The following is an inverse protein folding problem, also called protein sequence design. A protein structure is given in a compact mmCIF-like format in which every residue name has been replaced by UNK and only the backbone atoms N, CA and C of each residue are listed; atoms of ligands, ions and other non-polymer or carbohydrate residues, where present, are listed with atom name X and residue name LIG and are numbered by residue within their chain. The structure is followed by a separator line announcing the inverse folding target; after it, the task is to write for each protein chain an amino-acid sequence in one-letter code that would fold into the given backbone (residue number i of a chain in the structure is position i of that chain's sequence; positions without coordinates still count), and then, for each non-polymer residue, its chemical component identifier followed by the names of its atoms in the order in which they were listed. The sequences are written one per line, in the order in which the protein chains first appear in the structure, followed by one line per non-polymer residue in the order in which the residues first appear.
data_IF_323880763752
#
_entry.id   IF_323880763752
#
_cell.length_a   1.000
_cell.length_b   1.000
_cell.length_c   1.000
_cell.angle_alpha   90.00
_cell.angle_beta   90.00
_cell.angle_gamma   90.00
#
_symmetry.space_group_name_H-M   'P 1'
#
loop_
_entity.id
_entity.type
_entity.pdbx_description
1 polymer ?
#
# COMPACT_ATOMS: atom_id res chain seq x y z
N UNK A 1 16.37 33.81 -18.37
CA UNK A 1 17.19 35.02 -18.01
C UNK A 1 18.18 33.35 -17.19
N UNK A 2 19.11 34.35 -16.32
CA UNK A 2 19.89 33.74 -15.42
C UNK A 2 19.17 33.16 -14.54
N UNK A 3 18.41 33.42 -13.66
CA UNK A 3 17.71 32.84 -12.79
C UNK A 3 16.88 31.94 -13.33
N UNK A 4 16.37 31.69 -14.72
CA UNK A 4 15.76 30.66 -15.30
C UNK A 4 16.63 29.37 -15.18
N UNK A 5 17.86 30.15 -16.26
CA UNK A 5 18.14 28.41 -15.80
C UNK A 5 19.02 27.78 -14.38
N UNK A 6 18.77 28.92 -13.16
CA UNK A 6 18.68 28.29 -12.10
C UNK A 6 17.88 27.46 -11.76
N UNK A 7 16.05 27.41 -12.25
CA UNK A 7 14.99 26.92 -11.88
C UNK A 7 15.32 25.84 -12.64
N UNK A 8 15.58 25.48 -13.83
CA UNK A 8 16.09 24.62 -14.94
C UNK A 8 16.82 23.33 -13.94
N UNK A 9 17.74 23.78 -13.39
CA UNK A 9 18.97 22.99 -12.69
C UNK A 9 18.09 22.67 -11.48
N UNK A 10 17.27 23.40 -10.84
CA UNK A 10 16.66 22.82 -9.60
C UNK A 10 15.83 21.71 -9.84
N UNK A 11 14.59 22.13 -10.86
CA UNK A 11 13.85 20.75 -11.57
C UNK A 11 14.44 20.21 -12.18
N UNK A 12 15.63 19.95 -12.94
CA UNK A 12 16.29 18.88 -13.52
C UNK A 12 16.46 17.75 -12.56
N UNK A 13 17.28 18.72 -11.08
CA UNK A 13 17.74 18.28 -9.96
C UNK A 13 16.75 17.09 -9.29
N UNK A 14 15.48 17.76 -8.92
CA UNK A 14 14.08 17.20 -8.68
C UNK A 14 13.32 15.98 -9.59
N UNK A 15 13.93 15.80 -10.85
CA UNK A 15 13.16 15.32 -11.64
C UNK A 15 13.93 13.68 -11.53
N UNK A 16 15.47 14.23 -11.35
CA UNK A 16 16.21 12.51 -10.98
C UNK A 16 16.17 12.29 -10.14
N UNK A 17 16.17 13.22 -9.04
CA UNK A 17 16.18 12.57 -7.72
C UNK A 17 14.99 11.86 -7.43
N UNK A 18 13.61 12.39 -7.76
CA UNK A 18 12.18 11.90 -7.47
C UNK A 18 12.28 10.63 -7.83
N UNK A 19 12.85 10.67 -9.76
CA UNK A 19 12.91 9.42 -10.30
C UNK A 19 13.33 8.51 -10.05
N UNK A 20 14.26 8.61 -9.43
CA UNK A 20 15.12 6.94 -8.82
C UNK A 20 14.13 6.54 -7.40
N UNK A 21 13.72 7.79 -6.59
CA UNK A 21 13.08 7.30 -5.84
C UNK A 21 11.46 6.83 -5.74
N UNK A 22 10.89 6.97 -7.06
CA UNK A 22 9.87 6.34 -7.28
C UNK A 22 9.85 4.66 -7.99
N UNK A 23 11.57 4.36 -8.53
CA UNK A 23 11.59 3.45 -9.21
C UNK A 23 12.02 2.82 -7.70
N UNK A 24 12.67 3.34 -6.62
CA UNK A 24 12.46 1.89 -5.48
C UNK A 24 11.52 1.46 -4.52
N UNK A 25 10.39 2.94 -4.80
CA UNK A 25 9.27 2.63 -4.25
C UNK A 25 8.62 1.66 -4.74
N UNK A 26 8.60 1.52 -6.05
CA UNK A 26 8.24 0.49 -6.67
C UNK A 26 8.80 -1.25 -6.26
N UNK A 27 10.21 -1.27 -6.39
CA UNK A 27 10.57 -1.80 -6.19
C UNK A 27 10.49 -2.69 -4.60
N UNK A 28 10.38 -2.21 -3.71
CA UNK A 28 10.06 -2.19 -2.39
C UNK A 28 8.03 -2.79 -2.21
N UNK A 29 7.37 -2.42 -3.69
CA UNK A 29 6.15 -2.91 -3.17
C UNK A 29 5.49 -1.62 -2.76
N UNK A 30 5.60 -0.20 -3.29
CA UNK A 30 4.62 0.93 -2.43
C UNK A 30 5.04 1.04 -1.07
N UNK A 31 6.03 0.41 -0.61
CA UNK A 31 6.35 0.84 1.14
C UNK A 31 7.46 1.48 0.91
N UNK A 32 8.28 2.73 1.07
CA UNK A 32 9.81 2.83 1.24
C UNK A 32 9.94 3.35 2.29
N UNK A 33 10.72 2.18 2.92
CA UNK A 33 11.74 1.91 3.54
C UNK A 33 12.93 2.28 3.90
N UNK A 34 13.35 3.46 4.16
CA UNK A 34 14.26 4.43 3.64
C UNK A 34 15.41 3.81 5.50
N UNK A 35 15.10 3.18 5.61
CA UNK A 35 15.62 2.51 7.48
C UNK A 35 15.75 1.00 6.77
N UNK A 36 16.36 0.06 5.99
CA UNK A 36 17.03 -0.68 5.80
C UNK A 36 18.49 -1.01 6.60
N UNK A 37 18.56 -0.79 7.76
CA UNK A 37 19.28 -0.96 8.90
C UNK A 37 20.97 -1.17 8.35
N UNK A 38 21.92 -1.18 8.88
CA UNK A 38 23.23 -0.86 7.93
C UNK A 38 24.02 -2.44 7.33
N UNK A 39 22.82 -3.58 7.92
CA UNK A 39 23.37 -4.61 7.65
C UNK A 39 22.37 -5.47 6.79
N UNK A 40 21.39 -4.47 6.36
CA UNK A 40 20.30 -5.08 5.00
C UNK A 40 20.87 -5.84 3.72
N UNK A 41 20.89 -7.29 3.40
CA UNK A 41 21.34 -7.96 2.32
C UNK A 41 20.35 -7.49 1.44
N UNK A 42 19.55 -7.14 1.07
CA UNK A 42 18.54 -6.95 0.03
C UNK A 42 17.65 -6.18 0.33
N UNK A 43 16.74 -5.50 -0.61
CA UNK A 43 16.04 -4.64 -0.63
C UNK A 43 14.55 -5.60 0.23
N UNK A 44 13.95 -4.66 0.76
CA UNK A 44 12.67 -5.29 1.49
C UNK A 44 11.54 -5.40 0.47
N UNK A 45 10.70 -6.10 0.44
CA UNK A 45 9.76 -6.28 -0.47
C UNK A 45 8.42 -5.98 0.15
N UNK A 46 7.09 -5.35 0.12
CA UNK A 46 6.27 -5.53 0.83
C UNK A 46 5.34 -7.04 0.41
N UNK A 47 4.83 -7.57 1.50
CA UNK A 47 3.87 -7.89 1.87
C UNK A 47 2.24 -8.18 1.16
N UNK A 48 2.13 -8.31 -0.37
CA UNK A 48 0.76 -7.26 -0.96
C UNK A 48 -0.20 -8.82 -0.55
N UNK A 49 0.17 -10.13 -0.68
CA UNK A 49 -0.48 -11.12 0.00
C UNK A 49 0.01 -11.57 1.04
N UNK A 50 -0.31 -11.89 2.24
CA UNK A 50 -0.17 -12.80 3.63
C UNK A 50 -1.22 -13.46 4.15
N UNK A 51 -0.87 -14.70 3.80
CA UNK A 51 -2.10 -16.13 4.16
C UNK A 51 -3.56 -15.95 4.14
N UNK A 52 -3.90 -15.19 2.80
CA UNK A 52 -4.98 -15.73 2.61
C UNK A 52 -6.06 -14.29 2.66
N UNK A 53 -4.73 -12.98 2.98
CA UNK A 53 -5.23 -11.41 3.47
C UNK A 53 -4.54 -10.96 1.85
N UNK A 54 -5.38 -9.47 1.76
CA UNK A 54 -4.58 -8.46 1.16
C UNK A 54 -3.60 -7.95 1.89
N UNK A 55 -2.97 -7.48 1.93
CA UNK A 55 -2.56 -6.38 2.74
C UNK A 55 -1.92 -4.91 2.38
N UNK A 56 -2.09 -4.76 0.94
CA UNK A 56 -1.70 -3.24 0.20
C UNK A 56 -2.32 -2.42 0.42
N UNK A 57 -2.07 -1.20 0.65
CA UNK A 57 -2.78 -0.03 1.16
C UNK A 57 -3.68 0.64 -0.16
N UNK A 58 -4.40 1.13 -0.04
CA UNK A 58 -4.78 1.92 -0.97
C UNK A 58 -4.20 2.41 -2.03
N UNK A 59 -4.67 3.01 -3.15
CA UNK A 59 -3.80 4.09 -4.12
C UNK A 59 -3.73 5.63 -3.22
N UNK A 60 -4.62 5.98 -2.59
CA UNK A 60 -4.45 7.13 -1.49
C UNK A 60 -3.47 7.52 -0.47
N UNK A 61 -3.39 6.35 -0.34
CA UNK A 61 -2.33 5.78 1.09
C UNK A 61 -0.71 5.94 0.29
N UNK A 62 -0.76 5.12 -0.65
CA UNK A 62 0.31 5.02 -1.36
C UNK A 62 0.72 6.33 -2.18
N UNK A 63 0.10 7.16 -2.63
CA UNK A 63 -0.15 8.89 -3.05
C UNK A 63 0.70 9.38 -2.05
N UNK A 64 -0.10 9.55 -0.64
CA UNK A 64 0.29 10.06 0.43
C UNK A 64 1.72 9.81 0.88
N UNK A 65 1.76 8.38 1.28
CA UNK A 65 3.56 7.89 1.61
C UNK A 65 4.71 8.05 0.71
N UNK A 66 4.09 8.41 -0.89
CA UNK A 66 5.32 8.87 -1.67
C UNK A 66 5.70 10.32 -1.73
N UNK A 67 4.46 11.01 -1.07
CA UNK A 67 4.36 12.59 -0.92
C UNK A 67 5.65 12.76 0.25
N UNK A 68 5.49 12.54 1.32
CA UNK A 68 6.22 12.07 2.61
C UNK A 68 7.45 11.68 1.98
N UNK A 69 7.55 11.14 1.04
CA UNK A 69 9.00 11.10 0.99
C UNK A 69 9.91 11.80 0.10
N UNK A 70 8.81 12.27 -1.08
CA UNK A 70 9.59 13.10 -1.87
C UNK A 70 9.76 14.49 -1.09
N UNK A 71 8.76 14.93 -0.18
CA UNK A 71 9.16 16.38 0.96
C UNK A 71 10.42 15.98 1.70
N UNK A 72 10.87 15.02 2.20
CA UNK A 72 12.03 14.84 2.73
C UNK A 72 13.06 14.75 1.78
N UNK A 73 13.43 14.24 0.41
CA UNK A 73 14.15 14.42 -0.43
C UNK A 73 14.91 15.60 -1.40
N UNK A 74 13.86 16.22 -1.74
CA UNK A 74 13.94 17.47 -2.79
C UNK A 74 14.30 18.27 -2.29
N UNK A 75 14.29 18.83 -0.49
CA UNK A 75 15.28 20.17 0.28
C UNK A 75 17.01 19.89 -0.89
N UNK A 76 17.73 18.50 -0.96
CA UNK A 76 18.73 18.61 -1.55
C UNK A 76 19.37 19.15 -2.63
N UNK A 77 17.40 19.82 -3.75
CA UNK A 77 18.12 20.11 -4.57
C UNK A 77 17.95 21.73 -4.87
N UNK A 78 17.48 22.44 -3.69
CA UNK A 78 17.56 23.29 -3.19
C UNK A 78 18.76 24.36 -3.44
N UNK A 79 19.78 23.98 -4.05
CA UNK A 79 21.26 24.45 -4.11
C UNK A 79 21.29 24.57 -6.01
N UNK A 80 22.08 25.61 -6.30
CA UNK A 80 22.89 25.82 -7.69
C UNK A 80 24.17 25.86 -7.33
N UNK A 81 24.90 24.84 -8.79
CA UNK A 81 26.01 24.99 -8.58
C UNK A 81 26.40 25.95 -9.00
N UNK A 82 26.04 27.08 -9.81
CA UNK A 82 26.23 28.34 -10.36
C UNK A 82 27.30 29.56 -9.25
N UNK A 83 27.97 30.03 -9.31
CA UNK A 83 28.53 30.99 -7.99
C UNK A 83 28.29 32.10 -8.50
N UNK A 84 27.31 32.26 -9.73
CA UNK A 84 26.68 33.97 -9.53
C UNK A 84 25.41 33.83 -9.02
N UNK A 85 24.97 33.11 -8.52
CA UNK A 85 23.44 32.89 -8.04
C UNK A 85 23.24 32.16 -6.87
N UNK A 86 22.74 32.55 -5.54
CA UNK A 86 22.01 32.20 -4.84
C UNK A 86 20.66 31.46 -4.39
N UNK A 87 20.50 30.63 -3.98
CA UNK A 87 19.17 30.16 -3.74
C UNK A 87 18.79 30.09 -1.91
N UNK A 88 17.50 30.82 -2.05
CA UNK A 88 17.08 30.63 -0.44
C UNK A 88 15.72 30.17 -0.27
N UNK A 89 15.89 29.16 0.47
CA UNK A 89 14.22 29.23 1.63
C UNK A 89 13.30 29.76 2.09
N UNK A 90 11.85 29.82 1.48
CA UNK A 90 11.39 30.66 1.90
C UNK A 90 10.14 29.95 2.58
N UNK A 91 9.89 28.79 2.23
CA UNK A 91 8.79 27.61 3.04
C UNK A 91 9.28 26.27 2.55
N UNK A 92 9.41 25.46 3.86
CA UNK A 92 9.24 24.17 3.18
C UNK A 92 8.38 23.57 2.23
N UNK A 93 8.51 22.34 1.63
CA UNK A 93 8.01 21.81 0.12
C UNK A 93 6.73 21.35 0.97
N UNK A 94 5.73 21.84 0.19
CA UNK A 94 4.43 21.05 0.17
C UNK A 94 4.41 20.08 -1.25
N UNK A 95 4.32 18.60 -0.98
CA UNK A 95 4.10 17.52 -2.30
C UNK A 95 2.68 17.03 -2.23
N UNK A 96 2.30 16.87 -3.08
CA UNK A 96 1.17 15.79 -3.65
C UNK A 96 1.90 15.20 -5.19
N UNK A 97 1.45 13.54 -4.43
CA UNK A 97 1.82 12.86 -5.58
C UNK A 97 0.54 12.47 -6.03
N UNK A 98 0.15 12.42 -7.65
CA UNK A 98 -1.02 11.53 -8.05
C UNK A 98 -0.54 10.30 -9.31
N UNK A 99 -1.02 9.16 -8.67
CA UNK A 99 -0.88 8.18 -9.54
C UNK A 99 -2.11 7.92 -10.45
N UNK A 100 -1.92 8.17 -11.60
CA UNK A 100 -2.74 8.15 -13.11
C UNK A 100 -2.92 6.86 -13.29
N UNK A 101 -3.15 6.66 -14.79
CA UNK A 101 -3.63 5.57 -15.12
C UNK A 101 -2.62 5.04 -16.12
N UNK A 102 -1.55 6.19 -16.39
CA UNK A 102 -0.71 5.87 -17.63
C UNK A 102 1.01 6.51 -16.92
N UNK A 103 0.87 8.16 -15.78
CA UNK A 103 1.48 8.33 -15.30
C UNK A 103 1.66 8.52 -13.79
N UNK A 104 2.69 8.98 -13.63
CA UNK A 104 2.71 9.18 -12.08
C UNK A 104 2.99 11.00 -12.11
N UNK A 105 1.80 12.08 -11.57
CA UNK A 105 2.41 13.33 -11.15
C UNK A 105 2.48 13.67 -10.19
N UNK A 106 4.14 14.62 -9.79
CA UNK A 106 4.20 15.24 -8.28
C UNK A 106 4.49 16.25 -8.15
N UNK A 107 3.41 17.13 -8.23
CA UNK A 107 3.59 18.50 -7.86
C UNK A 107 3.69 19.18 -6.36
N UNK A 108 4.81 19.59 -6.47
CA UNK A 108 5.59 20.14 -5.63
C UNK A 108 5.28 22.12 -5.30
N UNK A 109 5.04 22.25 -4.26
CA UNK A 109 4.97 23.52 -3.86
C UNK A 109 5.92 23.90 -2.99
N UNK A 110 7.27 24.32 -3.43
CA UNK A 110 8.28 24.68 -2.75
C UNK A 110 8.76 26.26 -3.11
N UNK A 111 8.31 26.70 -2.10
CA UNK A 111 9.04 28.70 -1.92
C UNK A 111 10.58 28.85 -1.73
N UNK A 112 11.13 29.30 -2.70
CA UNK A 112 12.48 29.18 -2.91
C UNK A 112 12.28 30.91 -3.84
N UNK A 113 13.42 31.38 -3.51
CA UNK A 113 14.40 32.72 -3.99
C UNK A 113 15.53 32.58 -4.46
N UNK A 114 15.64 32.74 -5.78
CA UNK A 114 16.87 32.48 -6.47
C UNK A 114 17.69 34.48 -6.85
N UNK A 115 18.74 34.75 -5.99
CA UNK A 115 19.42 36.15 -6.29
C UNK A 115 20.44 36.01 -6.40
N UNK A 116 20.53 37.01 -7.75
CA UNK A 116 21.87 37.46 -8.38
C UNK A 116 23.43 37.58 -7.22
N UNK A 117 24.26 36.93 -7.74
CA UNK A 117 25.14 37.86 -6.63
C UNK A 117 25.33 39.31 -6.61
N UNK A 118 25.19 39.52 -7.51
CA UNK A 118 25.65 41.30 -7.69
C UNK A 118 23.91 41.78 -7.07
N UNK A 119 22.96 41.18 -6.82
CA UNK A 119 21.76 42.02 -6.23
C UNK A 119 20.89 42.01 -7.01
N UNK A 120 21.07 42.35 -8.36
CA UNK A 120 20.50 43.12 -9.94
C UNK A 120 19.26 41.98 -10.21
N UNK A 121 19.40 40.79 -10.18
CA UNK A 121 18.37 40.04 -10.35
C UNK A 121 18.13 38.80 -9.20
N UNK A 122 16.34 39.25 -9.14
CA UNK A 122 15.66 38.26 -8.26
C UNK A 122 14.42 37.33 -8.56
N UNK A 123 13.99 36.77 -8.55
CA UNK A 123 13.17 35.87 -8.56
C UNK A 123 12.52 34.75 -7.74
N UNK A 124 11.25 34.93 -7.19
CA UNK A 124 11.00 34.26 -6.75
C UNK A 124 10.63 32.96 -7.82
N UNK A 125 10.57 31.62 -7.15
CA UNK A 125 10.82 30.13 -7.86
C UNK A 125 9.71 29.02 -6.84
N UNK A 126 8.10 29.09 -7.30
CA UNK A 126 7.23 27.72 -6.62
C UNK A 126 6.77 27.37 -7.77
N UNK A 127 5.93 26.21 -7.55
CA UNK A 127 5.29 25.26 -7.74
C UNK A 127 5.70 24.63 -9.57
N UNK A 128 6.03 23.61 -9.14
CA UNK A 128 6.42 22.96 -10.12
C UNK A 128 6.04 21.56 -10.57
N UNK A 129 5.72 20.78 -11.25
CA UNK A 129 5.02 19.07 -11.58
C UNK A 129 6.22 18.68 -12.15
N UNK A 130 6.34 17.48 -11.61
CA UNK A 130 7.30 16.46 -12.09
C UNK A 130 6.45 15.73 -12.51
N UNK A 131 6.07 14.86 -14.27
CA UNK A 131 5.48 13.76 -14.88
C UNK A 131 5.97 12.58 -15.34
N UNK A 132 5.64 11.18 -14.85
CA UNK A 132 6.62 10.59 -15.13
C UNK A 132 5.77 9.32 -15.69
N UNK A 133 6.14 8.93 -16.95
CA UNK A 133 5.48 7.72 -17.71
C UNK A 133 5.68 6.30 -16.96
N UNK A 134 4.73 6.60 -15.91
CA UNK A 134 4.41 5.30 -15.26
C UNK A 134 3.21 4.98 -15.13
N UNK A 135 2.59 3.97 -15.35
CA UNK A 135 1.23 3.49 -14.99
C UNK A 135 1.23 2.84 -13.65
N UNK A 136 1.10 3.27 -12.22
CA UNK A 136 1.81 3.19 -11.36
C UNK A 136 0.35 1.86 -10.80
N UNK A 137 -0.98 3.08 -11.07
CA UNK A 137 -2.20 2.04 -11.03
C UNK A 137 -2.18 0.93 -12.05
N UNK A 138 -1.88 0.71 -12.99
CA UNK A 138 -2.34 -0.39 -13.67
C UNK A 138 -1.44 -1.74 -13.15
N UNK A 139 -0.43 -1.03 -12.67
CA UNK A 139 0.50 -1.96 -11.89
C UNK A 139 -0.06 -2.91 -10.52
N UNK A 140 -0.43 -1.85 -10.05
CA UNK A 140 -1.53 -2.23 -8.78
C UNK A 140 -2.67 -3.02 -9.87
N UNK A 141 -3.56 -2.27 -10.17
CA UNK A 141 -4.73 -3.57 -10.74
C UNK A 141 -4.16 -5.17 -10.97
N UNK A 142 -2.71 -5.00 -11.65
CA UNK A 142 -2.47 -6.49 -12.32
C UNK A 142 -1.76 -7.10 -11.02
N UNK A 143 -1.15 -6.54 -9.78
CA UNK A 143 -0.76 -7.19 -8.52
C UNK A 143 -1.87 -7.60 -7.96
N UNK A 144 -3.16 -7.02 -8.17
CA UNK A 144 -4.23 -6.90 -7.17
C UNK A 144 -5.13 -8.50 -7.83
N UNK A 145 -5.13 -8.81 -9.31
CA UNK A 145 -5.87 -9.82 -9.98
C UNK A 145 -4.43 -11.02 -9.77
N UNK A 146 -3.15 -10.51 -9.75
CA UNK A 146 -2.27 -11.82 -9.11
C UNK A 146 -2.98 -12.55 -7.75
N UNK A 147 -3.05 -11.44 -6.83
CA UNK A 147 -3.71 -12.04 -5.20
C UNK A 147 -4.71 -12.35 -5.15
N UNK A 148 -5.90 -11.74 -5.89
CA UNK A 148 -6.92 -12.49 -6.52
C UNK A 148 -7.20 -13.98 -6.95
N UNK A 149 -6.21 -14.32 -7.61
CA UNK A 149 -6.03 -15.83 -8.66
C UNK A 149 -5.14 -16.50 -7.43
N UNK A 150 -3.82 -15.92 -6.75
CA UNK A 150 -3.20 -16.76 -5.44
C UNK A 150 -4.75 -16.91 -4.74
N UNK A 151 -5.77 -16.32 -4.28
CA UNK A 151 -6.58 -16.41 -2.83
C UNK A 151 -7.66 -17.18 -3.74
N UNK A 152 -7.78 -17.43 -4.87
CA UNK A 152 -8.64 -18.56 -5.13
C UNK A 152 -8.25 -19.71 -5.58
N UNK A 153 -6.94 -19.86 -5.79
CA UNK A 153 -6.42 -21.20 -6.63
C UNK A 153 -4.42 -20.95 -6.12
N UNK A 154 -3.86 -21.18 -5.17
CA UNK A 154 -2.73 -20.95 -4.64
C UNK A 154 -1.74 -21.70 -5.37
N UNK A 155 -2.32 -22.73 -6.19
CA UNK A 155 -1.37 -23.62 -6.66
C UNK A 155 -1.25 -23.86 -7.90
N UNK A 156 -2.27 -22.68 -8.71
CA UNK A 156 -2.14 -22.56 -9.84
C UNK A 156 -2.78 -21.24 -10.51
N UNK A 157 -1.17 -20.58 -10.12
CA UNK A 157 -0.81 -19.15 -10.63
C UNK A 157 0.06 -19.57 -11.80
N UNK A 158 -0.19 -20.14 -12.49
CA UNK A 158 0.68 -20.35 -13.99
C UNK A 158 0.66 -19.70 -14.64
N UNK A 159 1.91 -19.63 -16.09
CA UNK A 159 2.15 -18.77 -16.61
C UNK A 159 1.56 -18.28 -17.75
N UNK A 160 0.48 -19.02 -18.14
CA UNK A 160 -0.54 -19.02 -19.04
C UNK A 160 -1.63 -17.98 -18.35
N UNK A 161 -1.91 -17.19 -17.11
CA UNK A 161 -2.72 -16.60 -16.29
C UNK A 161 -1.63 -15.37 -16.55
N UNK A 162 -0.52 -15.48 -16.14
CA UNK A 162 0.60 -14.55 -16.12
C UNK A 162 0.61 -13.96 -17.67
N UNK A 163 0.49 -14.34 -18.53
CA UNK A 163 0.78 -14.55 -20.11
C UNK A 163 -0.77 -13.17 -20.50
N UNK A 164 -1.20 -12.89 -19.72
CA UNK A 164 -2.65 -12.33 -20.10
C UNK A 164 -2.53 -10.62 -20.04
N UNK A 165 -1.59 -10.04 -19.19
CA UNK A 165 -1.01 -9.23 -18.89
C UNK A 165 -0.86 -8.51 -20.26
N UNK A 166 -0.53 -7.19 -20.29
CA UNK A 166 0.33 -6.53 -20.81
C UNK A 166 1.38 -6.20 -20.56
N UNK A 167 2.07 -6.54 -19.64
CA UNK A 167 2.93 -6.21 -18.91
C UNK A 167 4.01 -8.10 -18.50
N UNK A 168 5.31 -7.98 -18.34
CA UNK A 168 6.12 -9.22 -18.02
C UNK A 168 5.96 -9.37 -16.50
N UNK A 169 5.85 -10.94 -16.20
CA UNK A 169 5.57 -10.56 -14.44
C UNK A 169 6.35 -12.07 -14.40
N UNK A 170 7.94 -11.76 -13.45
CA UNK A 170 8.69 -12.70 -13.29
C UNK A 170 8.38 -12.64 -11.73
N UNK A 171 8.62 -14.38 -11.82
CA UNK A 171 8.08 -15.31 -10.11
C UNK A 171 9.47 -15.93 -9.79
N UNK A 172 9.95 -14.93 -8.90
CA UNK A 172 10.85 -15.73 -7.86
C UNK A 172 10.60 -16.71 -6.44
N UNK A 173 10.43 -18.08 -6.87
CA UNK A 173 10.33 -18.25 -5.16
C UNK A 173 11.47 -18.10 -3.96
N UNK A 174 11.01 -17.62 -3.15
CA UNK A 174 12.41 -17.30 -2.20
C UNK A 174 12.20 -18.40 -1.05
N UNK A 175 10.85 -19.56 -1.03
CA UNK A 175 10.53 -20.30 0.28
C UNK A 175 9.68 -21.18 -0.44
N UNK A 176 9.44 -22.04 0.01
CA UNK A 176 8.14 -22.88 -0.45
C UNK A 176 6.86 -22.26 -0.14
N UNK A 177 6.89 -21.28 0.97
CA UNK A 177 5.36 -20.64 1.30
C UNK A 177 5.56 -19.23 0.62
N UNK A 178 6.92 -18.59 -0.07
CA UNK A 178 6.88 -17.30 -0.37
C UNK A 178 7.58 -17.35 -1.70
N UNK A 179 6.99 -16.32 -2.40
CA UNK A 179 7.19 -15.90 -3.55
C UNK A 179 6.96 -14.67 -3.87
N UNK A 180 8.60 -13.67 -4.86
CA UNK A 180 8.06 -12.31 -4.97
C UNK A 180 8.00 -12.36 -6.21
N UNK A 181 6.78 -11.74 -6.65
CA UNK A 181 6.01 -11.18 -8.24
C UNK A 181 6.70 -10.22 -8.46
N UNK A 182 7.57 -9.62 -10.00
CA UNK A 182 7.63 -8.61 -10.11
C UNK A 182 7.31 -8.67 -11.34
N UNK A 183 6.95 -7.25 -11.39
CA UNK A 183 5.82 -6.63 -12.55
C UNK A 183 6.72 -5.94 -13.21
N UNK A 184 6.83 -6.30 -14.61
CA UNK A 184 8.27 -5.41 -15.10
C UNK A 184 7.49 -4.83 -16.42
N UNK A 185 7.43 -3.45 -16.78
CA UNK A 185 6.81 -2.63 -17.32
C UNK A 185 8.29 -2.42 -18.48
N UNK A 186 8.43 -2.80 -19.73
CA UNK A 186 9.22 -2.64 -20.74
C UNK A 186 9.05 -1.85 -22.09
N UNK A 187 7.59 -0.74 -21.42
CA UNK A 187 7.30 -0.02 -22.75
C UNK A 187 7.52 1.50 -22.86
N UNK A 188 8.51 1.61 -21.96
CA UNK A 188 9.30 2.82 -22.33
C UNK A 188 10.22 2.74 -22.79
N UNK A 189 10.57 3.96 -23.69
CA UNK A 189 11.35 4.27 -25.13
C UNK A 189 12.24 4.03 -24.87
N UNK A 190 12.63 3.67 -23.78
CA UNK A 190 14.23 3.65 -23.42
C UNK A 190 14.77 2.42 -22.19
N UNK A 191 15.92 1.93 -21.96
CA UNK A 191 15.48 0.92 -20.63
C UNK A 191 15.85 1.37 -19.78
N UNK A 192 16.36 2.55 -19.58
CA UNK A 192 16.16 3.45 -18.33
C UNK A 192 14.91 3.54 -17.74
N UNK A 193 13.28 3.77 -18.49
CA UNK A 193 12.45 3.65 -18.75
C UNK A 193 11.46 3.15 -18.15
N UNK A 194 12.06 1.33 -17.69
CA UNK A 194 11.95 0.35 -17.26
C UNK A 194 11.08 1.00 -15.81
N UNK A 195 9.94 0.57 -15.50
CA UNK A 195 9.40 0.30 -14.37
C UNK A 195 9.23 -1.18 -13.43
N UNK A 196 9.49 -0.90 -12.28
CA UNK A 196 9.42 -2.24 -11.65
C UNK A 196 8.35 -2.37 -10.31
N UNK A 197 6.87 -2.76 -10.36
CA UNK A 197 6.48 -3.21 -9.30
C UNK A 197 6.99 -4.66 -8.43
N UNK A 198 7.46 -4.82 -7.59
CA UNK A 198 7.61 -5.94 -6.65
C UNK A 198 7.01 -6.11 -5.61
N UNK A 199 6.52 -7.11 -5.70
CA UNK A 199 5.85 -7.62 -4.14
C UNK A 199 5.82 -9.13 -3.64
N UNK A 200 5.84 -9.30 -2.93
CA UNK A 200 5.62 -10.33 -1.92
C UNK A 200 4.13 -11.34 -1.73
N UNK A 201 4.31 -12.39 -2.26
CA UNK A 201 2.89 -13.37 -1.55
C UNK A 201 3.53 -14.55 -0.55
N UNK A 202 3.26 -14.32 0.51
CA UNK A 202 2.99 -15.51 1.62
C UNK A 202 1.97 -16.60 1.27
N UNK A 203 2.02 -17.50 0.82
CA UNK A 203 0.94 -18.65 1.03
C UNK A 203 0.84 -19.28 2.12
N UNK A 204 -0.12 -19.71 2.03
CA UNK A 204 -0.20 -20.89 3.80
C UNK A 204 -0.01 -22.34 2.60
N UNK A 205 0.84 -23.03 2.84
CA UNK A 205 1.39 -24.24 2.38
C UNK A 205 2.48 -25.06 1.32
N UNK A 206 2.80 -25.16 2.26
CA UNK A 206 4.47 -26.26 1.60
C UNK A 206 4.92 -27.30 2.61
N UNK A 207 4.50 -27.25 3.75
CA UNK A 207 5.43 -28.19 4.70
C UNK A 207 4.13 -29.31 5.73
N UNK A 208 3.17 -29.68 5.09
CA UNK A 208 2.33 -30.86 6.01
C UNK A 208 1.94 -30.01 7.04
N UNK A 209 2.51 -28.45 7.70
CA UNK A 209 1.42 -27.90 8.66
C UNK A 209 0.60 -26.84 8.54
N UNK A 210 -0.51 -27.02 9.46
CA UNK A 210 -1.53 -26.58 9.60
C UNK A 210 -1.83 -24.81 9.46
N UNK A 211 -2.28 -24.71 8.14
CA UNK A 211 -2.88 -23.19 7.76
C UNK A 211 -3.46 -22.50 8.78
N UNK A 212 -3.62 -21.40 9.39
CA UNK A 212 -4.53 -20.83 9.89
C UNK A 212 -5.77 -20.41 9.37
N UNK A 213 -7.25 -20.70 9.77
CA UNK A 213 -8.00 -19.50 8.70
C UNK A 213 -8.17 -18.73 8.56
N UNK A 214 -9.13 -17.79 7.84
CA UNK A 214 -9.20 -16.33 7.56
C UNK A 214 -10.18 -16.14 7.27
N UNK A 215 -11.00 -14.45 8.10
CA UNK A 215 -11.95 -14.13 7.60
C UNK A 215 -12.37 -13.55 6.35
N UNK A 216 -13.18 -13.42 5.85
CA UNK A 216 -13.88 -13.73 4.34
C UNK A 216 -14.52 -12.47 3.99
N UNK A 217 -15.01 -12.21 5.50
CA UNK A 217 -16.35 -10.64 5.38
C UNK A 217 -16.69 -10.36 6.08
N UNK A 218 -15.76 -10.30 7.51
CA UNK A 218 -15.82 -9.96 8.28
C UNK A 218 -15.24 -8.21 8.36
N UNK A 219 -16.56 -7.23 8.37
CA UNK A 219 -16.48 -6.02 8.64
C UNK A 219 -15.41 -5.43 9.77
N UNK A 220 -14.87 -3.89 9.42
CA UNK A 220 -14.39 -3.23 10.90
C UNK A 220 -15.55 -2.66 11.49
N UNK A 221 -16.08 -2.49 10.88
CA UNK A 221 -17.78 -2.01 11.38
C UNK A 221 -19.46 -2.07 11.16
N UNK A 222 -20.58 -2.58 12.16
CA UNK A 222 -21.75 -2.83 11.89
C UNK A 222 -22.60 -1.54 12.12
N UNK A 223 -24.07 -1.28 11.85
CA UNK A 223 -24.62 -0.67 12.37
C UNK A 223 -25.72 -0.72 13.01
N UNK A 224 -26.36 -1.20 14.34
CA UNK A 224 -27.67 -1.97 14.90
C UNK A 224 -28.63 -0.46 15.37
N UNK A 225 -29.89 -0.73 15.10
CA UNK A 225 -30.81 0.08 15.96
C UNK A 225 -31.49 -0.52 17.18
N UNK A 226 -31.85 0.31 18.20
CA UNK A 226 -32.44 -0.06 19.69
C UNK A 226 -33.51 -1.07 18.81
N UNK A 227 -33.67 -2.27 19.81
CA UNK A 227 -34.69 -3.26 19.66
C UNK A 227 -35.24 -4.10 18.13
N UNK A 228 -33.86 -3.73 17.09
CA UNK A 228 -34.05 -4.78 15.86
C UNK A 228 -32.92 -5.32 16.50
N UNK A 229 -32.80 -6.75 15.97
CA UNK A 229 -32.05 -7.73 15.78
C UNK A 229 -30.90 -7.78 15.04
N UNK A 230 -30.19 -7.22 14.91
CA UNK A 230 -28.45 -7.19 14.21
C UNK A 230 -28.14 -9.12 13.89
N UNK A 231 -28.27 -9.55 12.61
CA UNK A 231 -27.66 -10.62 12.71
C UNK A 231 -26.63 -10.70 11.21
N UNK A 232 -25.64 -11.40 10.96
CA UNK A 232 -24.29 -11.22 10.29
C UNK A 232 -23.84 -12.83 10.07
N UNK A 233 -23.88 -13.30 9.35
CA UNK A 233 -22.97 -14.63 8.54
C UNK A 233 -21.85 -13.94 8.82
N UNK A 234 -20.72 -14.99 9.64
CA UNK A 234 -19.73 -14.36 9.45
C UNK A 234 -18.87 -15.85 9.05
N UNK A 235 -18.13 -15.49 8.06
CA UNK A 235 -17.18 -16.55 7.43
C UNK A 235 -15.77 -16.39 6.97
N UNK A 236 -14.99 -17.23 7.36
CA UNK A 236 -13.94 -17.40 6.95
C UNK A 236 -13.83 -18.58 6.51
N UNK A 237 -11.99 -19.26 5.99
CA UNK A 237 -12.05 -19.88 4.90
C UNK A 237 -10.20 -21.00 5.61
N UNK A 238 -10.70 -21.91 5.47
CA UNK A 238 -9.40 -22.96 6.28
C UNK A 238 -8.73 -23.33 4.70
N UNK A 239 -7.41 -23.05 4.19
CA UNK A 239 -6.82 -23.36 3.47
C UNK A 239 -6.50 -25.30 3.21
N UNK A 240 -6.64 -25.60 4.67
CA UNK A 240 -6.12 -27.22 4.63
C UNK A 240 -8.03 -27.87 4.45
N UNK A 241 -8.71 -27.26 4.14
CA UNK A 241 -10.11 -27.89 4.56
C UNK A 241 -10.40 -28.17 6.00
N UNK A 242 -10.12 -27.64 7.13
CA UNK A 242 -10.25 -28.08 8.56
C UNK A 242 -11.80 -27.65 8.85
N UNK A 243 -12.09 -27.97 10.15
CA UNK A 243 -13.18 -27.43 10.51
C UNK A 243 -13.76 -26.28 11.32
N UNK A 244 -14.08 -25.01 11.18
CA UNK A 244 -13.80 -23.87 11.83
C UNK A 244 -14.82 -23.90 13.02
N UNK A 245 -13.95 -22.77 14.05
CA UNK A 245 -14.49 -22.55 15.47
C UNK A 245 -14.62 -21.46 15.46
N UNK A 246 -16.18 -20.50 15.98
CA UNK A 246 -15.75 -19.31 16.18
C UNK A 246 -16.25 -18.77 17.21
N UNK A 247 -15.62 -17.74 17.50
CA UNK A 247 -15.91 -17.30 18.81
C UNK A 247 -15.21 -16.16 19.02
N UNK A 248 -16.07 -15.46 20.62
CA UNK A 248 -16.25 -13.87 20.65
C UNK A 248 -15.44 -13.42 21.87
N UNK A 249 -14.47 -12.52 21.93
CA UNK A 249 -14.86 -11.56 23.14
C UNK A 249 -15.63 -9.85 23.34
N UNK A 250 -16.35 -9.58 24.43
CA UNK A 250 -16.93 -8.62 24.29
C UNK A 250 -17.04 -8.06 25.58
N UNK A 251 -17.31 -6.51 26.00
CA UNK A 251 -18.01 -6.28 27.04
C UNK A 251 -19.29 -6.45 27.07
N UNK A 252 -19.89 -6.42 26.25
CA UNK A 252 -21.61 -6.07 25.97
C UNK A 252 -21.95 -7.76 26.09
N UNK A 253 -22.67 -8.73 26.97
CA UNK A 253 -22.97 -9.75 27.11
C UNK A 253 -23.75 -10.49 26.13
N UNK A 254 -24.84 -9.25 25.76
CA UNK A 254 -25.59 -9.70 24.35
C UNK A 254 -25.16 -10.26 22.90
N UNK A 255 -24.28 -9.79 22.60
CA UNK A 255 -23.43 -10.11 21.52
C UNK A 255 -23.41 -11.25 21.36
N UNK A 256 -23.70 -12.25 20.78
CA UNK A 256 -23.19 -13.42 20.59
C UNK A 256 -22.69 -14.15 18.87
N UNK A 257 -21.81 -14.77 18.88
CA UNK A 257 -21.62 -15.61 17.92
C UNK A 257 -21.84 -17.14 18.21
N UNK A 258 -22.39 -17.96 17.08
CA UNK A 258 -22.56 -19.29 16.80
C UNK A 258 -21.39 -19.93 16.41
N UNK A 259 -20.97 -20.95 17.31
CA UNK A 259 -19.75 -21.83 17.19
C UNK A 259 -19.46 -22.32 16.17
N UNK A 260 -20.24 -22.84 15.14
CA UNK A 260 -20.24 -23.75 14.12
C UNK A 260 -20.55 -22.70 12.76
N UNK A 261 -21.75 -22.04 12.81
CA UNK A 261 -21.80 -21.13 11.47
C UNK A 261 -21.40 -20.01 11.26
N UNK A 262 -20.94 -19.25 12.79
CA UNK A 262 -19.87 -17.78 12.53
C UNK A 262 -21.08 -16.95 12.40
N UNK A 263 -22.33 -17.44 13.46
CA UNK A 263 -23.46 -16.38 12.69
C UNK A 263 -23.47 -15.22 14.38
N UNK A 264 -23.01 -14.33 13.82
CA UNK A 264 -23.40 -13.01 14.75
C UNK A 264 -24.25 -12.37 15.19
N UNK A 265 -24.96 -12.49 16.32
CA UNK A 265 -26.32 -12.03 16.68
C UNK A 265 -26.50 -11.16 17.62
N UNK A 266 -27.18 -10.13 17.37
CA UNK A 266 -27.11 -9.01 18.67
C UNK A 266 -28.40 -8.22 19.11
N UNK A 267 -29.38 -8.14 19.53
CA UNK A 267 -30.78 -7.25 20.05
C UNK A 267 -29.86 -6.05 20.42
N UNK A 268 -30.11 -4.94 20.74
CA UNK A 268 -29.50 -3.53 21.18
C UNK A 268 -30.72 -3.10 21.95
N UNK A 269 -30.43 -2.69 23.14
CA UNK A 269 -30.99 -2.08 24.41
C UNK A 269 -30.90 -0.54 23.78
N UNK A 270 -31.77 0.04 24.68
CA UNK A 270 -31.53 2.01 24.90
C UNK A 270 -30.25 1.87 25.60
N UNK A 271 -29.96 0.79 26.70
CA UNK A 271 -28.24 1.00 27.46
C UNK A 271 -27.04 0.88 26.54
N UNK A 272 -27.23 0.52 25.36
CA UNK A 272 -26.21 0.13 24.50
C UNK A 272 -25.90 1.42 23.10
N UNK A 273 -26.22 2.56 23.60
CA UNK A 273 -26.41 3.73 22.57
C UNK A 273 -24.63 3.90 22.40
N UNK A 274 -24.35 3.99 20.92
CA UNK A 274 -22.63 4.36 21.26
C UNK A 274 -21.96 3.29 20.24
N UNK A 275 -21.11 3.07 20.86
CA UNK A 275 -20.00 2.03 19.90
C UNK A 275 -19.72 0.89 20.76
N UNK A 276 -20.36 -0.26 20.80
CA UNK A 276 -19.79 -1.61 21.05
C UNK A 276 -18.43 -2.18 20.10
N UNK A 277 -17.44 -2.85 21.09
CA UNK A 277 -16.51 -2.98 20.97
C UNK A 277 -16.95 -5.02 20.96
N UNK A 278 -16.26 -5.70 19.91
CA UNK A 278 -16.05 -7.12 19.40
C UNK A 278 -15.01 -7.63 18.97
N UNK A 279 -14.21 -8.33 19.82
CA UNK A 279 -13.12 -9.18 19.24
C UNK A 279 -13.24 -10.25 18.85
N UNK A 280 -13.70 -11.03 17.21
CA UNK A 280 -14.16 -12.01 16.70
C UNK A 280 -13.05 -13.49 16.60
N UNK A 281 -12.69 -14.45 17.07
CA UNK A 281 -11.87 -15.24 16.47
C UNK A 281 -12.39 -16.51 15.49
N UNK A 282 -11.55 -16.85 14.78
CA UNK A 282 -11.76 -18.25 14.33
C UNK A 282 -10.79 -19.19 14.70
N UNK A 283 -10.96 -20.36 14.97
CA UNK A 283 -9.97 -21.72 15.30
C UNK A 283 -9.96 -23.06 14.46
N UNK A 284 -8.87 -23.31 14.25
CA UNK A 284 -9.35 -24.52 12.93
C UNK A 284 -9.15 -26.15 13.97
N UNK A 285 -8.85 -25.74 15.34
CA UNK A 285 -8.82 -26.94 16.40
C UNK A 285 -7.49 -27.49 16.11
N UNK A 286 -6.87 -27.20 15.07
CA UNK A 286 -5.04 -27.84 14.72
C UNK A 286 -4.00 -26.26 15.45
N UNK A 287 -4.14 -25.62 15.55
CA UNK A 287 -3.62 -24.59 16.03
C UNK A 287 -3.28 -23.36 15.16
N UNK A 288 -4.36 -23.18 14.69
CA UNK A 288 -4.07 -22.01 13.50
C UNK A 288 -5.77 -20.95 14.14
N UNK A 289 -5.14 -19.84 13.71
CA UNK A 289 -6.40 -19.11 15.08
C UNK A 289 -6.28 -18.00 14.03
N UNK A 290 -7.56 -17.44 13.51
CA UNK A 290 -7.09 -15.83 13.04
C UNK A 290 -8.26 -14.71 14.21
N UNK A 291 -7.98 -13.82 13.92
CA UNK A 291 -8.88 -12.89 15.33
C UNK A 291 -9.12 -11.13 14.17
N UNK A 292 -9.86 -10.50 14.68
CA UNK A 292 -10.29 -9.36 14.14
C UNK A 292 -10.92 -8.68 15.42
N UNK A 293 -10.79 -7.21 15.18
CA UNK A 293 -12.03 -6.55 16.13
C UNK A 293 -12.93 -5.74 14.96
N UNK A 294 -14.55 -5.57 15.77
CA UNK A 294 -14.97 -5.32 14.58
C UNK A 294 -16.39 -3.79 15.79
N UNK A 295 -16.06 -2.97 15.67
CA UNK A 295 -17.72 -2.10 16.58
C UNK A 295 -18.84 -1.79 15.78
N UNK A 296 -19.88 -2.47 16.76
CA UNK A 296 -21.19 -2.32 16.22
C UNK A 296 -21.76 -0.72 17.08
N UNK A 297 -22.29 -0.01 15.84
CA UNK A 297 -22.77 1.60 16.30
C UNK A 297 -24.54 1.35 16.51
N UNK A 298 -24.78 1.67 17.75
CA UNK A 298 -25.94 1.39 18.17
C UNK A 298 -26.60 2.95 18.15
N UNK A 299 -27.33 2.86 16.80
CA UNK A 299 -28.34 3.89 17.01
C UNK A 299 -29.61 4.16 18.03
N UNK A 300 -30.67 4.67 18.73
CA UNK A 300 -31.73 4.73 19.26
C UNK A 300 -33.13 4.57 18.01
#
# INVERSE_FOLDING_TARGET
TGTDLVKEEIQSCAHDVVGRYLKLFGMEGGALTLDVGENAIGIPVRLYYDAGRKTIPDAASLESDFSAVVENIIPACAQTKNPAFSVAELSPPEVKTTFGDSNAVVDIDYGLEITAANGEEKAAFSRFNLDYPFAFRHYLDVADRIAEKIRQDPERVDIVFLSQFDVDVAIEPRSEDYVVYTILDQYGPREEDAFILSFGALFVNGSGKNAPPVFINLEDSYNASVGQELRRDIHALDADGDTLYYSLESANPRISIDVSTGLLAYTPSAADAGIQEAEIFVDDGKGGLDRKKTAIRVTP
#
